data_IF_498368817033
#
_entry.id   IF_498368817033
#
_cell.length_a   1.000
_cell.length_b   1.000
_cell.length_c   1.000
_cell.angle_alpha   90.00
_cell.angle_beta   90.00
_cell.angle_gamma   90.00
#
_symmetry.space_group_name_H-M   'P 1'
#
loop_
_entity.id
_entity.type
_entity.pdbx_description
1 polymer ?
#
# COMPACT_ATOMS: atom_id res chain seq x y z
N UNK A 1 -21.20 34.01 29.57
CA UNK A 1 -21.85 32.47 29.11
C UNK A 1 -22.55 32.14 28.03
N UNK A 2 -21.78 31.43 26.55
CA UNK A 2 -22.85 31.25 26.00
C UNK A 2 -22.52 29.44 25.93
N UNK A 3 -22.99 28.58 25.32
CA UNK A 3 -23.25 27.47 25.38
C UNK A 3 -21.94 26.67 24.34
N UNK A 4 -21.20 25.75 25.14
CA UNK A 4 -20.62 25.13 24.30
C UNK A 4 -20.70 24.11 23.79
N UNK A 5 -20.65 24.39 22.54
CA UNK A 5 -20.71 23.30 21.31
C UNK A 5 -20.13 22.48 21.67
N UNK A 6 -20.96 21.06 21.60
CA UNK A 6 -20.78 19.36 21.57
C UNK A 6 -20.08 18.86 20.78
N UNK A 7 -18.90 18.95 20.49
CA UNK A 7 -18.45 18.21 19.26
C UNK A 7 -18.94 16.71 19.34
N UNK A 8 -19.59 16.74 17.67
CA UNK A 8 -20.18 15.07 17.33
C UNK A 8 -19.21 14.03 18.33
N UNK A 9 -19.23 13.25 19.42
CA UNK A 9 -18.90 11.98 19.45
C UNK A 9 -18.73 11.06 18.45
N UNK A 10 -17.63 11.02 18.17
CA UNK A 10 -16.81 9.82 17.09
C UNK A 10 -17.25 8.62 17.92
N UNK A 11 -18.34 7.75 17.51
CA UNK A 11 -18.81 6.65 17.86
C UNK A 11 -19.60 5.86 16.02
N UNK A 12 -19.35 6.90 15.48
CA UNK A 12 -19.30 6.49 13.95
C UNK A 12 -18.14 5.63 12.89
N UNK A 13 -17.18 5.14 13.34
CA UNK A 13 -16.56 3.58 12.94
C UNK A 13 -16.86 2.93 13.05
N UNK A 14 -17.93 2.65 12.02
CA UNK A 14 -18.23 0.56 12.30
C UNK A 14 -18.13 -0.22 13.14
N UNK A 15 -18.54 -0.84 13.65
CA UNK A 15 -18.78 -1.90 14.07
C UNK A 15 -19.88 -2.41 13.21
N UNK A 16 -19.38 -3.51 12.38
CA UNK A 16 -19.98 -4.16 11.16
C UNK A 16 -20.14 -5.72 11.99
N UNK A 17 -21.26 -6.18 11.64
CA UNK A 17 -21.52 -7.48 11.99
C UNK A 17 -21.29 -8.17 11.44
N UNK A 18 -20.08 -9.50 11.08
CA UNK A 18 -19.80 -10.55 10.11
C UNK A 18 -21.66 -10.78 9.60
N UNK A 19 -21.71 -10.68 8.18
CA UNK A 19 -22.43 -12.16 7.49
C UNK A 19 -21.14 -12.73 6.76
N UNK A 20 -20.80 -13.76 6.43
CA UNK A 20 -19.73 -14.83 6.13
C UNK A 20 -20.40 -15.54 4.60
N UNK A 21 -19.83 -15.19 3.35
CA UNK A 21 -20.86 -15.38 2.01
C UNK A 21 -19.70 -16.55 1.61
N UNK A 22 -19.85 -17.10 1.22
CA UNK A 22 -18.97 -18.05 -0.01
C UNK A 22 -17.68 -17.46 -0.69
N UNK A 23 -16.98 -18.01 -0.88
CA UNK A 23 -15.46 -17.70 -1.86
C UNK A 23 -15.82 -18.48 -3.19
N UNK A 24 -15.76 -18.14 -3.73
CA UNK A 24 -15.48 -18.66 -5.73
C UNK A 24 -14.24 -19.30 -5.82
N UNK A 25 -14.21 -20.79 -6.32
CA UNK A 25 -12.97 -21.44 -6.19
C UNK A 25 -11.94 -21.30 -7.39
N UNK A 26 -11.09 -21.29 -7.25
CA UNK A 26 -10.03 -21.41 -7.83
C UNK A 26 -9.83 -21.54 -9.29
N UNK A 27 -10.23 -21.21 -10.41
CA UNK A 27 -10.47 -21.88 -11.80
C UNK A 27 -8.34 -21.92 -12.24
N UNK A 28 -8.19 -23.41 -12.13
CA UNK A 28 -7.19 -23.49 -13.07
C UNK A 28 -7.59 -23.28 -14.33
N UNK A 29 -6.69 -22.89 -15.11
CA UNK A 29 -6.91 -22.83 -17.01
C UNK A 29 -5.79 -23.65 -17.78
N UNK A 30 -6.17 -24.71 -17.80
CA UNK A 30 -4.94 -25.52 -18.66
C UNK A 30 -5.19 -25.24 -19.79
N UNK A 31 -3.99 -24.81 -20.14
CA UNK A 31 -3.57 -24.74 -21.99
C UNK A 31 -3.46 -25.63 -22.44
N UNK A 32 -4.75 -26.14 -23.54
CA UNK A 32 -4.14 -27.31 -24.46
C UNK A 32 -3.62 -26.74 -25.51
N UNK A 33 -2.47 -27.40 -26.23
CA UNK A 33 -2.11 -26.49 -27.47
C UNK A 33 -2.73 -27.50 -28.45
N UNK A 34 -3.31 -26.96 -29.56
CA UNK A 34 -3.93 -28.36 -30.53
C UNK A 34 -3.02 -28.29 -31.31
N UNK A 35 -2.18 -28.52 -31.86
CA UNK A 35 -1.43 -29.32 -32.99
C UNK A 35 -1.97 -29.50 -34.21
N UNK A 36 -2.68 -28.71 -35.21
CA UNK A 36 -2.38 -28.87 -36.11
C UNK A 36 -1.63 -29.42 -37.32
N UNK A 37 -1.53 -30.55 -37.69
CA UNK A 37 -1.01 -31.70 -38.54
C UNK A 37 -1.44 -30.90 -39.59
N UNK A 38 -0.51 -30.05 -40.57
CA UNK A 38 -0.77 -30.09 -42.07
C UNK A 38 0.94 -30.89 -42.84
N UNK A 39 0.21 -31.62 -43.43
CA UNK A 39 1.35 -32.06 -44.26
C UNK A 39 1.40 -31.77 -45.58
N UNK A 40 2.50 -30.84 -45.62
CA UNK A 40 2.75 -30.63 -47.13
C UNK A 40 4.31 -31.28 -47.50
N UNK A 41 4.43 -31.71 -48.72
CA UNK A 41 5.44 -33.01 -49.09
C UNK A 41 6.13 -31.98 -49.94
N UNK A 42 7.08 -31.36 -49.67
CA UNK A 42 8.35 -31.13 -51.11
C UNK A 42 9.94 -31.76 -50.49
N UNK A 43 10.12 -32.73 -51.92
CA UNK A 43 11.21 -33.17 -51.91
C UNK A 43 12.64 -32.72 -51.39
N UNK A 44 13.49 -33.65 -50.93
CA UNK A 44 15.09 -33.77 -51.17
C UNK A 44 16.06 -32.60 -51.05
N UNK A 45 16.11 -31.36 -49.81
CA UNK A 45 17.52 -30.82 -49.78
C UNK A 45 18.23 -31.07 -48.42
N UNK A 46 18.64 -31.53 -48.22
CA UNK A 46 20.15 -32.07 -47.18
C UNK A 46 19.65 -31.10 -46.28
N UNK A 47 19.81 -32.05 -44.62
CA UNK A 47 20.53 -31.99 -43.15
C UNK A 47 21.59 -31.25 -43.51
N UNK A 48 21.93 -29.89 -42.83
CA UNK A 48 22.62 -29.12 -42.40
C UNK A 48 22.81 -28.04 -41.37
N UNK A 49 21.15 -28.12 -41.14
CA UNK A 49 20.78 -26.27 -40.51
C UNK A 49 20.45 -27.04 -39.48
N UNK A 50 20.35 -27.86 -38.68
CA UNK A 50 19.48 -28.12 -37.53
C UNK A 50 20.25 -27.97 -36.09
N UNK A 51 21.88 -27.85 -36.10
CA UNK A 51 22.10 -27.61 -35.05
C UNK A 51 22.72 -26.29 -34.26
N UNK A 52 22.32 -25.43 -34.70
CA UNK A 52 22.69 -23.98 -34.19
C UNK A 52 21.31 -23.34 -34.22
N UNK A 53 20.32 -24.30 -33.60
CA UNK A 53 19.62 -22.74 -32.87
C UNK A 53 19.09 -23.80 -31.59
N UNK A 54 19.81 -24.49 -31.18
CA UNK A 54 19.83 -25.16 -29.66
C UNK A 54 20.52 -24.31 -28.69
N UNK A 55 21.55 -24.22 -29.42
CA UNK A 55 22.89 -23.32 -28.54
C UNK A 55 22.74 -21.85 -28.23
N UNK A 56 22.05 -21.03 -28.99
CA UNK A 56 21.43 -19.29 -28.97
C UNK A 56 20.31 -19.74 -27.74
N UNK A 57 19.81 -20.33 -27.57
CA UNK A 57 18.19 -20.44 -26.33
C UNK A 57 18.71 -20.50 -24.62
N UNK A 58 20.10 -20.68 -24.75
CA UNK A 58 20.16 -20.57 -23.39
C UNK A 58 21.18 -19.06 -22.70
N UNK A 59 21.04 -18.30 -24.28
CA UNK A 59 21.75 -17.12 -23.52
C UNK A 59 20.31 -16.18 -23.66
N UNK A 60 19.31 -16.10 -23.86
CA UNK A 60 18.17 -15.18 -23.41
C UNK A 60 17.48 -15.81 -22.34
N UNK A 61 18.14 -15.76 -21.07
CA UNK A 61 17.90 -15.49 -19.81
C UNK A 61 17.72 -14.19 -19.48
N UNK A 62 16.65 -13.44 -20.26
CA UNK A 62 15.93 -12.38 -19.66
C UNK A 62 15.53 -12.94 -18.33
N UNK A 63 16.31 -12.13 -17.55
CA UNK A 63 16.24 -12.43 -16.05
C UNK A 63 15.32 -11.22 -15.44
N UNK A 64 13.75 -11.51 -15.72
CA UNK A 64 12.68 -10.12 -15.58
C UNK A 64 12.68 -10.28 -14.33
N UNK A 65 13.60 -9.75 -13.71
CA UNK A 65 13.37 -9.31 -12.32
C UNK A 65 12.81 -8.10 -12.56
N UNK A 66 11.39 -8.15 -11.52
CA UNK A 66 10.78 -6.46 -11.97
C UNK A 66 11.90 -5.43 -11.18
N UNK A 67 11.34 -4.63 -12.17
CA UNK A 67 12.05 -3.42 -11.55
C UNK A 67 11.60 -2.49 -10.27
N UNK A 68 12.18 -2.53 -9.49
CA UNK A 68 11.63 -1.79 -8.24
C UNK A 68 12.07 -0.91 -7.90
N UNK A 69 12.85 -0.44 -8.66
CA UNK A 69 14.01 1.19 -8.45
C UNK A 69 12.91 2.39 -8.03
N UNK A 70 11.89 2.62 -8.55
CA UNK A 70 10.72 3.57 -7.85
C UNK A 70 10.12 3.20 -6.97
N UNK A 71 9.91 1.91 -6.38
CA UNK A 71 9.36 1.53 -5.12
C UNK A 71 10.32 1.70 -3.79
N UNK A 72 12.42 1.80 -4.42
CA UNK A 72 13.05 1.62 -3.22
C UNK A 72 13.63 3.29 -3.35
N UNK A 73 13.68 4.22 -4.44
CA UNK A 73 13.84 5.48 -4.09
C UNK A 73 13.70 6.30 -3.09
N UNK A 74 14.53 7.33 -2.63
CA UNK A 74 14.04 8.33 -1.83
C UNK A 74 13.51 9.52 -2.56
N UNK A 75 12.54 10.21 -1.50
CA UNK A 75 11.62 11.62 -2.48
C UNK A 75 11.82 12.77 -1.40
N UNK A 76 10.95 13.39 -1.74
CA UNK A 76 10.79 14.95 -0.80
C UNK A 76 9.68 13.98 -0.12
N UNK A 77 8.68 13.56 0.33
CA UNK A 77 7.85 13.04 1.23
C UNK A 77 8.48 11.67 1.65
N UNK A 78 8.92 10.76 0.94
CA UNK A 78 9.24 9.23 1.15
C UNK A 78 10.42 9.43 1.10
N UNK A 79 11.41 10.24 2.10
CA UNK A 79 12.91 10.90 2.55
C UNK A 79 13.29 9.28 3.31
N UNK A 80 13.75 8.43 2.61
CA UNK A 80 14.00 7.26 2.90
C UNK A 80 15.52 7.39 3.42
N UNK A 81 16.21 8.12 3.11
CA UNK A 81 18.17 9.05 3.09
C UNK A 81 18.34 9.77 3.87
N UNK A 82 16.91 10.19 4.41
CA UNK A 82 17.01 10.82 6.13
C UNK A 82 17.98 10.43 7.40
N UNK A 83 18.63 10.99 7.73
CA UNK A 83 19.61 10.36 8.58
C UNK A 83 18.93 9.55 10.00
N UNK A 84 17.57 10.25 10.52
CA UNK A 84 16.84 9.87 11.48
C UNK A 84 15.88 8.38 11.00
N UNK A 85 15.47 8.59 9.75
CA UNK A 85 14.79 7.63 9.12
C UNK A 85 15.74 6.51 9.11
N UNK A 86 17.10 5.99 9.06
CA UNK A 86 17.53 4.87 8.27
C UNK A 86 18.34 4.65 9.78
N UNK A 87 18.37 5.68 10.83
CA UNK A 87 18.69 5.04 12.32
C UNK A 87 17.51 4.12 12.51
N UNK A 88 16.29 4.89 12.70
CA UNK A 88 15.15 4.03 13.10
C UNK A 88 14.88 2.38 12.14
N UNK A 89 14.98 3.12 10.59
CA UNK A 89 15.23 1.46 10.09
C UNK A 89 16.29 0.21 10.42
N UNK A 90 17.04 1.04 10.67
CA UNK A 90 18.32 -0.46 10.95
C UNK A 90 18.40 -0.93 12.42
N UNK A 91 17.97 0.25 13.81
CA UNK A 91 17.32 -0.45 14.59
C UNK A 91 16.28 -1.41 14.46
N UNK A 92 14.83 -1.40 13.94
CA UNK A 92 13.88 -2.02 13.60
C UNK A 92 14.24 -3.64 13.05
N UNK A 93 15.46 -3.17 12.08
CA UNK A 93 16.12 -4.76 11.20
C UNK A 93 16.89 -4.92 12.30
N UNK A 94 17.52 -4.63 12.81
CA UNK A 94 18.21 -5.55 13.92
C UNK A 94 17.46 -6.67 14.47
N UNK A 95 18.94 -7.58 14.11
CA UNK A 95 18.37 -9.49 14.41
C UNK A 95 16.98 -9.83 13.99
N UNK A 96 16.79 -8.94 13.06
CA UNK A 96 15.66 -9.52 12.48
C UNK A 96 16.07 -10.50 11.19
N UNK A 97 15.69 -11.38 10.84
CA UNK A 97 15.80 -12.65 9.14
C UNK A 97 14.68 -12.64 8.57
N UNK A 98 14.61 -11.85 7.46
CA UNK A 98 14.17 -11.93 5.84
C UNK A 98 13.29 -10.42 6.03
N UNK A 99 13.00 -9.81 5.16
CA UNK A 99 12.17 -9.09 4.64
C UNK A 99 10.92 -9.20 5.35
N UNK A 100 10.06 -9.71 5.30
CA UNK A 100 8.87 -10.53 6.34
C UNK A 100 9.19 -10.07 7.77
N UNK A 101 10.01 -10.69 8.19
CA UNK A 101 10.15 -10.09 9.55
C UNK A 101 10.52 -8.40 9.85
N UNK A 102 11.54 -7.70 8.94
CA UNK A 102 11.50 -6.40 8.98
C UNK A 102 10.07 -5.57 9.00
N UNK A 103 9.44 -6.03 7.35
CA UNK A 103 8.75 -5.49 7.42
C UNK A 103 7.16 -5.28 8.68
N UNK A 104 7.35 -6.62 9.58
CA UNK A 104 6.92 -6.72 10.52
C UNK A 104 7.02 -5.54 11.68
N UNK A 105 8.10 -5.56 12.05
CA UNK A 105 8.47 -4.61 13.10
C UNK A 105 8.46 -2.83 12.41
N UNK A 106 8.63 -2.24 11.01
CA UNK A 106 8.27 -1.44 10.82
C UNK A 106 7.12 -0.81 10.72
N UNK A 107 6.15 -2.15 10.65
CA UNK A 107 4.79 -2.29 10.45
C UNK A 107 4.29 -1.48 11.81
N UNK A 108 4.52 -2.78 13.17
CA UNK A 108 4.25 -2.35 14.49
C UNK A 108 4.69 -0.91 14.92
N UNK A 109 6.23 -0.99 14.58
CA UNK A 109 6.47 0.48 15.34
C UNK A 109 5.58 1.99 14.72
N UNK A 110 5.35 1.83 13.44
CA UNK A 110 4.51 2.72 12.89
C UNK A 110 2.90 2.81 13.20
N UNK A 111 2.37 1.44 13.45
CA UNK A 111 0.86 1.62 14.04
C UNK A 111 0.66 1.77 14.96
N UNK A 112 1.63 1.41 16.08
CA UNK A 112 1.80 1.57 17.96
C UNK A 112 2.15 2.91 18.62
N UNK A 113 3.41 2.99 17.65
CA UNK A 113 4.44 4.26 18.82
C UNK A 113 3.67 5.23 17.71
N UNK A 114 3.38 5.25 16.10
CA UNK A 114 3.00 6.75 15.57
C UNK A 114 1.54 6.87 16.09
N UNK A 115 1.23 8.13 16.43
CA UNK A 115 -0.24 8.53 17.14
C UNK A 115 -0.33 9.18 15.61
N UNK A 116 -2.15 8.31 15.59
CA UNK A 116 -3.01 8.87 14.38
C UNK A 116 -3.34 10.13 14.94
N UNK A 117 -3.16 11.52 13.99
CA UNK A 117 -2.98 12.73 14.44
C UNK A 117 -4.61 13.43 14.37
N UNK A 118 -5.43 12.93 13.85
CA UNK A 118 -6.94 13.02 14.03
C UNK A 118 -7.42 12.31 15.20
N UNK A 119 -7.14 10.81 15.73
CA UNK A 119 -7.42 10.64 16.58
C UNK A 119 -7.33 10.81 18.38
N UNK A 120 -5.86 11.59 18.18
CA UNK A 120 -5.03 11.85 19.49
C UNK A 120 -5.37 13.39 19.25
N UNK A 121 -5.86 14.02 18.36
CA UNK A 121 -5.47 15.71 18.35
C UNK A 121 -4.37 15.75 18.63
N UNK A 122 -3.28 15.64 17.59
CA UNK A 122 -2.32 16.20 17.26
C UNK A 122 -1.35 17.11 16.65
N UNK A 123 -0.97 17.62 16.82
CA UNK A 123 -0.61 18.81 15.48
C UNK A 123 1.42 18.42 16.01
N UNK A 124 2.23 18.97 15.02
CA UNK A 124 2.03 19.77 13.94
C UNK A 124 0.98 18.72 12.94
N UNK A 125 0.75 19.54 11.51
CA UNK A 125 0.52 18.65 10.38
C UNK A 125 1.69 17.77 9.81
N UNK A 126 1.73 16.72 9.48
CA UNK A 126 2.80 16.26 9.06
C UNK A 126 2.81 15.58 7.53
N UNK A 127 3.74 15.66 7.19
CA UNK A 127 3.99 15.16 5.40
C UNK A 127 5.18 14.32 5.26
N UNK A 128 6.24 14.86 5.24
CA UNK A 128 7.75 13.96 5.64
C UNK A 128 7.84 13.17 6.09
N UNK A 129 8.41 11.57 5.96
CA UNK A 129 8.45 10.66 6.63
C UNK A 129 9.19 11.05 8.37
N UNK A 130 10.54 11.79 7.69
CA UNK A 130 11.13 12.20 8.43
C UNK A 130 10.06 13.61 9.53
N UNK A 131 9.57 14.04 9.45
CA UNK A 131 8.48 14.79 10.31
C UNK A 131 7.76 14.12 11.57
N UNK A 132 7.27 12.95 10.23
CA UNK A 132 6.16 12.34 11.16
C UNK A 132 7.03 11.10 12.47
N UNK A 133 8.34 10.66 11.72
CA UNK A 133 8.97 10.27 12.72
C UNK A 133 9.39 11.07 14.29
N UNK A 134 9.76 12.43 13.76
CA UNK A 134 10.30 13.72 14.41
C UNK A 134 9.16 13.92 15.61
N UNK A 135 8.07 13.90 15.01
CA UNK A 135 7.08 14.33 15.79
C UNK A 135 6.31 13.75 16.53
N UNK A 136 6.37 11.85 16.22
CA UNK A 136 5.07 10.93 16.86
C UNK A 136 3.91 11.09 16.25
N UNK A 137 3.54 11.76 15.16
CA UNK A 137 2.21 12.05 14.63
C UNK A 137 1.91 11.92 13.37
N UNK A 138 1.12 11.55 12.38
CA UNK A 138 0.91 11.54 11.15
C UNK A 138 -1.31 11.21 11.00
N UNK A 139 -1.14 11.82 9.76
CA UNK A 139 -2.83 11.19 9.04
C UNK A 139 -2.12 9.98 8.65
N UNK A 140 -3.16 9.10 8.41
CA UNK A 140 -2.98 7.85 7.46
C UNK A 140 -2.20 7.94 6.29
N UNK A 141 -1.95 9.06 5.34
CA UNK A 141 -1.34 9.60 4.71
C UNK A 141 -0.15 9.13 4.95
N UNK A 142 0.61 10.23 5.94
CA UNK A 142 1.70 10.86 6.40
C UNK A 142 2.60 9.71 6.96
N UNK A 143 1.58 8.69 7.91
CA UNK A 143 2.00 7.51 8.52
C UNK A 143 2.31 6.25 7.81
N UNK A 144 1.53 6.01 6.07
CA UNK A 144 2.13 5.52 5.10
C UNK A 144 3.39 5.98 4.52
N UNK A 145 3.50 7.22 4.33
CA UNK A 145 4.77 7.77 3.82
C UNK A 145 6.67 7.55 4.54
N UNK A 146 5.89 6.87 5.96
CA UNK A 146 6.80 6.55 7.11
C UNK A 146 7.49 5.55 6.83
N UNK A 147 5.90 4.70 6.77
CA UNK A 147 6.31 2.90 7.09
C UNK A 147 6.84 2.76 5.64
N UNK A 148 6.73 3.49 4.33
CA UNK A 148 6.98 3.36 3.41
C UNK A 148 8.72 3.52 3.02
N UNK A 149 9.30 4.54 3.93
CA UNK A 149 10.48 5.73 4.49
C UNK A 149 11.55 4.04 4.83
N UNK A 150 10.94 4.13 5.98
CA UNK A 150 11.50 2.73 6.79
C UNK A 150 11.77 1.14 6.44
N UNK A 151 10.95 0.91 5.10
CA UNK A 151 10.93 -0.34 4.12
C UNK A 151 11.98 -0.11 3.39
N UNK A 152 12.23 1.06 2.85
CA UNK A 152 12.63 1.38 1.43
C UNK A 152 14.52 2.07 1.90
N UNK A 153 14.29 2.04 3.53
CA UNK A 153 16.01 2.26 3.91
C UNK A 153 16.72 0.83 4.22
N UNK A 154 15.66 0.07 4.32
CA UNK A 154 15.80 -1.53 4.67
C UNK A 154 16.05 -2.23 3.04
N UNK A 155 15.76 -1.56 2.18
CA UNK A 155 15.94 -2.56 1.05
C UNK A 155 14.44 -3.00 0.42
N UNK A 156 14.00 -2.92 0.84
CA UNK A 156 12.30 -3.43 0.65
C UNK A 156 11.39 -2.90 0.16
N UNK A 157 11.33 -2.98 -1.42
CA UNK A 157 10.11 -2.33 -2.12
C UNK A 157 9.13 -1.62 -1.54
N UNK A 158 8.45 -0.87 -1.32
CA UNK A 158 7.16 -0.36 -1.06
C UNK A 158 6.63 0.89 -1.39
N UNK A 159 5.47 0.92 -1.88
CA UNK A 159 4.64 1.55 -2.30
C UNK A 159 3.53 2.58 -1.37
N UNK A 160 2.59 3.15 -2.02
CA UNK A 160 1.31 3.71 -1.60
C UNK A 160 0.44 3.38 -1.85
N UNK A 161 -0.36 2.95 -1.31
CA UNK A 161 -2.24 2.68 -1.68
C UNK A 161 -3.12 3.51 -1.22
N UNK A 162 -4.30 3.54 -2.07
CA UNK A 162 -5.39 4.26 -1.33
C UNK A 162 -6.52 3.22 -1.10
N UNK A 163 -7.95 3.74 -0.26
CA UNK A 163 -9.29 3.30 -0.93
C UNK A 163 -9.80 5.00 -0.60
N UNK A 164 -11.17 4.93 -1.41
CA UNK A 164 -11.77 6.01 -1.02
C UNK A 164 -12.96 5.58 -0.37
N UNK A 165 -12.85 6.16 0.87
CA UNK A 165 -14.28 5.79 2.00
C UNK A 165 -14.93 6.74 2.46
N UNK A 166 -16.43 6.30 2.74
CA UNK A 166 -17.12 7.72 3.36
C UNK A 166 -16.76 7.95 4.60
N UNK A 167 -16.58 9.22 4.51
CA UNK A 167 -16.21 10.44 5.94
C UNK A 167 -17.41 10.20 6.94
N UNK A 168 -18.69 9.41 6.89
CA UNK A 168 -19.57 8.93 7.40
C UNK A 168 -19.90 7.22 7.63
N UNK A 169 -21.10 6.63 7.93
CA UNK A 169 -21.11 5.78 8.05
C UNK A 169 -21.89 5.17 6.62
N UNK A 170 -22.19 5.61 5.75
CA UNK A 170 -22.92 5.81 4.58
C UNK A 170 -22.76 7.11 3.46
N UNK A 171 -22.16 6.70 2.40
CA UNK A 171 -22.42 7.78 1.15
C UNK A 171 -21.55 9.11 1.55
N UNK A 172 -21.66 10.18 0.91
CA UNK A 172 -21.03 11.25 0.85
C UNK A 172 -20.89 12.17 1.72
N UNK A 173 -19.44 12.68 2.02
CA UNK A 173 -19.00 12.93 1.26
C UNK A 173 -17.52 11.85 1.77
N UNK A 174 -17.13 11.25 0.95
CA UNK A 174 -15.49 10.60 0.85
C UNK A 174 -14.57 11.39 0.88
N UNK A 175 -13.77 10.34 1.27
CA UNK A 175 -12.01 10.99 1.31
C UNK A 175 -11.55 9.89 0.71
N UNK A 176 -9.65 9.78 0.64
CA UNK A 176 -9.08 9.22 0.64
C UNK A 176 -8.40 8.45 1.88
N UNK A 177 -8.06 7.08 2.15
CA UNK A 177 -7.74 6.54 3.27
C UNK A 177 -6.26 5.91 2.59
N UNK A 178 -5.44 6.49 3.20
CA UNK A 178 -3.74 6.02 2.89
C UNK A 178 -3.37 4.83 3.53
N UNK A 179 -2.86 3.64 2.79
CA UNK A 179 -2.14 2.69 3.44
C UNK A 179 -1.26 2.44 2.65
N UNK A 180 -0.53 0.73 2.91
CA UNK A 180 0.78 0.42 2.02
C UNK A 180 0.67 -1.00 1.51
N UNK A 181 1.77 -0.66 0.19
CA UNK A 181 1.80 -1.99 -0.30
C UNK A 181 3.35 -2.69 -0.19
N UNK A 182 3.81 -3.35 -0.35
CA UNK A 182 5.04 -3.88 0.65
C UNK A 182 5.41 -5.21 -0.37
N UNK A 183 6.58 -5.36 -1.27
CA UNK A 183 7.02 -6.85 -1.95
C UNK A 183 7.88 -7.14 -1.02
N UNK A 184 7.21 -8.48 -0.78
CA UNK A 184 7.60 -9.61 0.43
C UNK A 184 8.55 -10.79 -0.99
N UNK A 185 9.72 -11.32 -0.51
CA UNK A 185 10.11 -12.03 -1.80
C UNK A 185 9.19 -13.40 -1.54
N UNK A 186 8.35 -13.74 -0.61
CA UNK A 186 7.99 -15.28 -0.63
C UNK A 186 6.52 -14.57 -0.75
N UNK A 187 5.79 -13.92 -1.11
CA UNK A 187 4.61 -13.40 -1.01
C UNK A 187 4.32 -12.21 -2.01
N UNK A 188 5.24 -11.88 -3.12
CA UNK A 188 5.37 -10.99 -3.50
C UNK A 188 4.35 -9.78 -3.10
N UNK A 189 3.81 -8.68 -3.79
CA UNK A 189 3.29 -7.64 -3.42
C UNK A 189 2.16 -7.72 -2.24
N UNK A 190 2.05 -7.25 -1.20
CA UNK A 190 1.35 -7.35 0.04
C UNK A 190 0.86 -6.34 0.27
N UNK A 191 -0.67 -5.71 0.89
CA UNK A 191 -1.03 -4.67 1.24
C UNK A 191 -1.25 -4.75 3.10
N UNK A 192 -0.82 -3.54 3.17
CA UNK A 192 -0.19 -3.33 4.99
C UNK A 192 -1.28 -2.03 5.38
N UNK A 193 -1.80 -1.55 6.26
CA UNK A 193 -2.45 -0.76 6.67
C UNK A 193 -1.60 -0.44 8.64
N UNK A 194 -1.04 0.71 8.76
CA UNK A 194 -0.49 1.02 9.97
C UNK A 194 -1.09 2.48 10.14
N UNK A 195 -2.07 2.43 9.63
CA UNK A 195 -2.99 3.52 10.20
C UNK A 195 -2.94 3.73 12.02
N UNK A 196 -2.96 2.65 13.01
CA UNK A 196 -3.23 2.49 14.00
C UNK A 196 -4.71 1.90 14.56
N UNK A 197 -4.64 0.64 15.60
CA UNK A 197 -5.53 0.31 15.84
C UNK A 197 -6.51 1.06 17.34
N UNK A 198 -7.93 0.97 16.76
CA UNK A 198 -8.65 1.39 18.14
C UNK A 198 -10.02 0.49 18.24
N UNK A 199 -10.89 0.78 18.53
CA UNK A 199 -11.81 0.10 18.73
C UNK A 199 -12.71 0.18 17.55
N UNK A 200 -13.04 -0.69 16.92
CA UNK A 200 -13.40 -1.19 15.77
C UNK A 200 -12.65 -1.24 14.41
N UNK A 201 -11.55 -0.63 14.72
CA UNK A 201 -10.42 -1.06 13.67
C UNK A 201 -8.97 -1.48 13.77
N UNK A 202 -9.14 -2.63 13.42
CA UNK A 202 -8.24 -3.68 13.67
C UNK A 202 -7.33 -3.77 12.82
N UNK A 203 -6.02 -3.42 12.03
CA UNK A 203 -5.02 -3.71 11.45
C UNK A 203 -3.99 -4.80 11.82
N UNK A 204 -3.46 -5.82 11.37
CA UNK A 204 -2.62 -6.65 11.38
C UNK A 204 -1.65 -7.00 10.38
N UNK A 205 -0.44 -7.45 10.49
CA UNK A 205 0.97 -8.05 9.52
C UNK A 205 0.36 -9.64 9.58
N UNK A 206 -0.21 -9.93 9.06
CA UNK A 206 -0.51 -11.28 8.52
C UNK A 206 -0.46 -12.27 7.27
N UNK A 207 0.78 -12.19 6.51
CA UNK A 207 0.92 -12.33 5.72
C UNK A 207 0.88 -14.10 5.16
N UNK A 208 0.45 -14.90 3.96
CA UNK A 208 -0.67 -13.74 2.87
C UNK A 208 -1.93 -13.28 3.10
N UNK A 209 -2.41 -13.25 3.80
CA UNK A 209 -3.60 -12.91 4.48
C UNK A 209 -3.66 -11.24 4.85
N UNK A 210 -4.53 -10.26 3.97
CA UNK A 210 -4.65 -9.14 4.09
C UNK A 210 -5.43 -8.90 5.48
N UNK A 211 -4.93 -7.87 6.57
CA UNK A 211 -6.23 -7.57 7.55
C UNK A 211 -5.84 -5.78 7.64
N UNK A 212 -6.26 -5.09 6.94
CA UNK A 212 -6.50 -3.73 6.60
C UNK A 212 -7.38 -2.97 7.88
N UNK A 213 -7.26 -2.06 8.29
CA UNK A 213 -8.33 -1.10 8.58
C UNK A 213 -9.98 -1.29 8.69
N UNK A 214 -9.72 -1.04 7.29
CA UNK A 214 -11.08 -1.26 6.60
C UNK A 214 -11.17 -2.29 5.70
N UNK A 215 -11.09 -3.57 5.89
CA UNK A 215 -11.15 -4.49 4.91
C UNK A 215 -13.02 -4.95 4.22
N UNK A 216 -13.45 -4.37 4.37
CA UNK A 216 -15.18 -4.62 4.17
C UNK A 216 -15.45 -2.97 3.73
N UNK A 217 -15.84 -2.60 2.24
CA UNK A 217 -16.02 -1.68 1.68
C UNK A 217 -17.90 -1.24 1.70
N UNK A 218 -18.01 -0.72 1.61
CA UNK A 218 -19.67 -0.42 1.39
C UNK A 218 -19.85 -0.14 -0.72
N UNK A 219 -20.78 -0.27 -1.15
CA UNK A 219 -21.27 -0.15 -2.71
C UNK A 219 -20.38 1.00 -3.30
N UNK A 220 -20.71 2.39 -2.51
CA UNK A 220 -20.01 2.94 -3.11
C UNK A 220 -18.28 3.78 -2.81
N UNK A 221 -17.81 2.55 -1.96
CA UNK A 221 -16.36 2.77 -1.19
C UNK A 221 -15.43 2.26 -2.51
N UNK A 222 -14.09 2.57 -2.84
CA UNK A 222 -13.59 1.87 -3.72
C UNK A 222 -12.12 1.45 -2.64
N UNK A 223 -11.59 0.16 -3.38
CA UNK A 223 -10.14 0.05 -3.98
C UNK A 223 -9.82 0.64 -4.65
N UNK A 224 -8.41 1.48 -4.70
CA UNK A 224 -7.93 2.02 -5.96
C UNK A 224 -6.61 1.01 -6.21
N UNK A 225 -6.54 0.45 -7.17
CA UNK A 225 -5.85 -0.84 -7.50
C UNK A 225 -4.35 -0.64 -8.07
N UNK A 226 -3.59 0.64 -8.25
CA UNK A 226 -2.77 1.15 -8.23
C UNK A 226 -1.83 1.09 -6.96
N UNK A 227 -0.39 0.47 -7.05
CA UNK A 227 0.71 1.00 -6.23
C UNK A 227 0.97 2.08 -6.60
N UNK A 228 1.20 3.49 -5.65
CA UNK A 228 2.34 4.53 -6.08
C UNK A 228 3.14 4.32 -5.74
N UNK A 229 4.33 5.39 -6.29
CA UNK A 229 5.58 5.25 -5.87
C UNK A 229 6.19 6.20 -4.71
N UNK A 230 5.50 7.49 -5.10
CA UNK A 230 5.01 8.75 -4.50
C UNK A 230 3.83 9.14 -4.54
N UNK A 231 3.46 10.12 -3.30
CA UNK A 231 1.89 10.60 -2.75
C UNK A 231 1.28 11.34 -3.69
N UNK A 232 0.27 10.86 -3.85
CA UNK A 232 -1.17 11.89 -4.62
C UNK A 232 -0.67 13.43 -4.58
N UNK A 233 -0.79 13.82 -5.33
CA UNK A 233 -0.94 15.46 -5.28
C UNK A 233 -1.98 16.34 -4.46
N UNK A 234 -2.92 15.59 -4.45
CA UNK A 234 -4.18 15.71 -3.79
C UNK A 234 -3.92 15.66 -1.57
N UNK A 235 -3.17 14.58 -1.74
CA UNK A 235 -2.69 13.85 -0.11
C UNK A 235 -1.74 14.93 0.04
N UNK A 236 -0.63 15.48 -0.81
CA UNK A 236 0.11 16.23 -0.16
C UNK A 236 0.07 17.42 -0.16
N UNK A 237 -1.10 18.15 -1.31
CA UNK A 237 -1.64 19.26 -0.73
C UNK A 237 -2.60 19.33 0.42
N UNK A 238 -2.92 18.41 1.21
CA UNK A 238 -4.61 18.72 2.07
C UNK A 238 -2.78 18.41 3.52
N UNK A 239 -1.86 17.68 3.07
CA UNK A 239 -0.89 17.89 4.34
C UNK A 239 0.24 19.18 4.43
N UNK A 240 0.24 19.93 3.47
CA UNK A 240 1.20 20.92 3.40
C UNK A 240 0.42 22.35 3.50
N UNK A 241 -0.83 22.61 3.27
CA UNK A 241 -1.61 23.54 3.10
C UNK A 241 -2.04 24.18 4.29
N UNK A 242 -3.04 22.86 5.34
CA UNK A 242 -3.25 23.58 6.66
C UNK A 242 -2.25 23.13 7.42
N UNK A 243 -2.50 24.43 8.80
CA UNK A 243 -1.51 24.18 9.82
C UNK A 243 -2.21 22.79 10.60
N UNK A 244 -3.19 23.02 10.99
CA UNK A 244 -4.17 21.88 11.97
C UNK A 244 -4.61 21.11 12.10
N UNK A 245 -4.71 19.99 12.48
CA UNK A 245 -5.41 18.87 12.36
C UNK A 245 -7.14 18.91 12.21
N UNK A 246 -7.49 19.65 12.82
CA UNK A 246 -8.74 20.39 12.38
C UNK A 246 -8.90 20.51 11.18
N UNK A 247 -8.32 21.42 10.59
CA UNK A 247 -8.27 22.35 9.38
C UNK A 247 -8.14 21.18 8.01
N UNK A 248 -7.28 20.00 8.21
CA UNK A 248 -7.03 19.05 7.56
C UNK A 248 -8.14 17.79 7.73
N UNK A 249 -8.70 17.63 8.91
CA UNK A 249 -10.12 17.32 9.00
C UNK A 249 -11.16 17.65 8.44
N UNK A 250 -11.65 18.98 8.30
CA UNK A 250 -12.29 19.91 7.19
C UNK A 250 -12.07 20.04 5.85
N UNK A 251 -11.01 19.01 5.36
CA UNK A 251 -10.74 19.11 3.89
C UNK A 251 -9.81 18.16 3.65
N UNK A 252 -10.18 16.86 3.95
CA UNK A 252 -9.48 15.94 3.54
C UNK A 252 -9.93 15.38 1.54
N UNK A 253 -8.78 14.94 1.42
CA UNK A 253 -8.65 14.83 0.25
C UNK A 253 -9.26 13.52 -0.32
N UNK A 254 -9.93 13.92 -1.85
CA UNK A 254 -11.30 13.21 -2.29
C UNK A 254 -10.30 12.94 -3.88
N UNK A 255 -11.06 11.83 -4.37
CA UNK A 255 -10.43 11.77 -6.18
C UNK A 255 -12.17 11.55 -6.55
N UNK A 256 -12.07 12.15 -7.91
CA UNK A 256 -13.37 11.92 -8.54
C UNK A 256 -13.29 10.29 -9.74
N UNK A 257 -13.92 9.32 -9.22
CA UNK A 257 -13.73 7.73 -9.71
C UNK A 257 -14.15 8.34 -11.25
N UNK A 258 -13.36 7.84 -12.27
CA UNK A 258 -13.78 7.68 -13.85
C UNK A 258 -15.13 6.70 -13.81
N UNK A 259 -16.37 6.75 -14.60
CA UNK A 259 -17.45 5.48 -14.63
C UNK A 259 -16.96 4.47 -15.26
N UNK A 260 -17.16 3.50 -14.76
CA UNK A 260 -16.75 2.27 -15.22
C UNK A 260 -17.01 2.19 -16.84
N UNK A 261 -16.80 2.08 -18.20
CA UNK A 261 -17.20 1.68 -19.11
C UNK A 261 -17.90 0.20 -18.46
N UNK A 262 -18.76 -0.18 -19.31
CA UNK A 262 -19.00 -1.41 -19.54
C UNK A 262 -19.00 -1.75 -20.20
#
# INVERSE_FOLDING_TARGET
MGPAGVCPNDTSYRAVAKVAGPRPASLKRGFSLFLRKETLDFGLLRLESRIIFLQDLDAMSTDFSPDFSIYLASSTYIDSDHPAVRARAAELAAGASGDAAIAARCFAFVRDEIAHSWDYQRNPVTCRASDVLQHGTGYCYAKSHLLAALLRANGIPAGLCYQRLAVGEVGPPFCLHGLNAVYLQEFGWYRIDARGNKPGVAAAFTPPQEQLAFPELAPEERDLPEIWPAPLPQVVASLTVYATVQEVAAHLPDIQLLPRHK
#
